data_IF_575411664191
#
_entry.id   IF_575411664191
#
_cell.length_a   1.000
_cell.length_b   1.000
_cell.length_c   1.000
_cell.angle_alpha   90.00
_cell.angle_beta   90.00
_cell.angle_gamma   90.00
#
_symmetry.space_group_name_H-M   'P 1'
#
loop_
_entity.id
_entity.type
_entity.pdbx_description
1 polymer ?
#
# COMPACT_ATOMS: atom_id res chain seq x y z
N UNK A 1 -7.77 -16.91 -15.24
CA UNK A 1 -9.13 -16.11 -14.59
C UNK A 1 -8.13 -15.67 -12.84
N UNK A 2 -8.47 -14.22 -12.30
CA UNK A 2 -7.33 -14.06 -10.90
C UNK A 2 -8.41 -14.03 -10.22
N UNK A 3 -8.16 -14.84 -8.91
CA UNK A 3 -9.14 -14.88 -7.52
C UNK A 3 -10.17 -13.46 -7.08
N UNK A 4 -10.84 -13.74 -6.46
CA UNK A 4 -12.14 -12.96 -6.08
C UNK A 4 -11.19 -12.20 -5.34
N UNK A 5 -10.45 -12.54 -4.17
CA UNK A 5 -9.98 -11.98 -3.27
C UNK A 5 -8.35 -10.78 -4.05
N UNK A 6 -7.94 -11.20 -5.14
CA UNK A 6 -7.44 -10.36 -6.13
C UNK A 6 -8.01 -9.13 -7.12
N UNK A 7 -9.04 -9.38 -7.32
CA UNK A 7 -10.09 -8.58 -7.62
C UNK A 7 -10.88 -7.31 -6.93
N UNK A 8 -11.21 -7.90 -5.58
CA UNK A 8 -11.56 -6.94 -4.41
C UNK A 8 -10.44 -6.45 -3.97
N UNK A 9 -9.21 -6.23 -4.08
CA UNK A 9 -8.29 -4.99 -3.88
C UNK A 9 -8.71 -3.54 -4.10
N UNK A 10 -8.87 -2.78 -3.40
CA UNK A 10 -8.69 -1.65 -3.30
C UNK A 10 -8.28 -0.64 -3.88
N UNK A 11 -8.63 -0.08 -4.54
CA UNK A 11 -7.92 1.27 -5.63
C UNK A 11 -7.87 2.02 -5.37
N UNK A 12 -8.61 2.72 -3.93
CA UNK A 12 -8.59 4.08 -3.65
C UNK A 12 -7.83 4.11 -1.98
N UNK A 13 -7.43 4.92 -1.11
CA UNK A 13 -7.12 5.13 0.65
C UNK A 13 -8.69 4.35 1.31
N UNK A 14 -9.51 5.11 0.61
CA UNK A 14 -10.96 5.29 1.25
C UNK A 14 -11.92 4.01 1.16
N UNK A 15 -10.86 3.36 0.26
CA UNK A 15 -11.79 1.64 -0.25
C UNK A 15 -10.76 0.54 1.22
N UNK A 16 -10.09 1.05 2.26
CA UNK A 16 -9.11 0.47 2.39
C UNK A 16 -9.83 0.53 4.15
N UNK A 17 -10.53 -0.51 4.40
CA UNK A 17 -11.37 -1.01 5.61
C UNK A 17 -10.46 -1.33 6.73
N UNK A 18 -10.94 -0.52 8.17
CA UNK A 18 -9.63 -0.52 9.37
C UNK A 18 -8.45 -0.36 9.77
N UNK A 19 -8.10 0.61 8.38
CA UNK A 19 -6.90 1.09 8.23
C UNK A 19 -6.55 2.81 8.41
N UNK A 20 -8.15 3.31 9.39
CA UNK A 20 -8.25 4.47 8.93
C UNK A 20 -7.00 5.67 9.82
N UNK A 21 -6.22 5.43 10.92
CA UNK A 21 -5.11 5.57 11.49
C UNK A 21 -3.48 5.31 10.58
N UNK A 22 -3.86 5.06 9.12
CA UNK A 22 -2.22 4.97 8.37
C UNK A 22 -3.05 5.79 6.96
N UNK A 23 -4.06 5.17 6.72
CA UNK A 23 -4.73 5.80 4.98
C UNK A 23 -5.57 6.66 4.98
N UNK A 24 -6.64 6.80 6.66
CA UNK A 24 -7.95 8.00 6.61
C UNK A 24 -7.41 8.95 6.08
N UNK A 25 -8.18 10.30 6.29
CA UNK A 25 -8.30 11.50 6.17
C UNK A 25 -7.02 11.69 7.02
N UNK A 26 -6.97 11.88 8.18
CA UNK A 26 -5.75 12.33 9.10
C UNK A 26 -4.82 11.09 9.42
N UNK A 27 -4.76 9.88 8.48
CA UNK A 27 -4.04 8.98 8.34
C UNK A 27 -2.65 9.43 8.09
N UNK A 28 -1.17 8.74 8.70
CA UNK A 28 0.37 9.08 8.72
C UNK A 28 0.32 8.90 7.23
N UNK A 29 -0.02 7.97 6.58
CA UNK A 29 0.56 7.81 5.13
C UNK A 29 -0.42 8.94 4.01
N UNK A 30 -1.56 9.24 4.16
CA UNK A 30 -2.71 10.07 3.85
C UNK A 30 -1.82 11.71 3.88
N UNK A 31 -1.30 11.91 4.93
CA UNK A 31 -0.47 13.20 5.25
C UNK A 31 1.21 13.03 4.64
N UNK A 32 1.44 11.91 4.42
CA UNK A 32 3.16 11.99 3.89
C UNK A 32 2.72 12.60 2.25
N UNK A 33 2.04 11.95 1.91
CA UNK A 33 1.48 11.87 0.28
C UNK A 33 1.07 12.99 0.17
N UNK A 34 0.35 14.16 0.96
CA UNK A 34 -0.22 15.48 1.03
C UNK A 34 0.90 16.22 0.79
N UNK A 35 1.66 16.17 2.44
CA UNK A 35 2.66 16.75 1.97
C UNK A 35 4.19 16.76 1.03
N UNK A 36 4.27 15.68 0.50
CA UNK A 36 5.13 15.13 -0.43
C UNK A 36 6.12 14.90 0.41
N UNK A 37 5.97 14.66 1.55
CA UNK A 37 7.53 14.52 2.74
C UNK A 37 7.26 12.50 2.32
N UNK A 38 7.90 12.24 1.80
CA UNK A 38 7.35 10.61 1.71
C UNK A 38 9.33 10.37 2.81
N UNK A 39 8.73 9.81 4.01
CA UNK A 39 9.58 8.74 4.50
C UNK A 39 10.07 7.69 4.16
N UNK A 40 11.00 6.89 5.01
CA UNK A 40 11.11 5.65 4.70
C UNK A 40 10.70 4.53 5.81
N UNK A 41 10.08 3.57 5.33
CA UNK A 41 8.59 2.96 6.11
C UNK A 41 8.51 1.45 5.70
N UNK A 42 8.22 0.71 7.06
CA UNK A 42 7.94 -0.62 6.87
C UNK A 42 6.78 -1.18 7.35
N UNK A 43 5.92 -1.76 6.36
CA UNK A 43 4.34 -2.22 7.09
C UNK A 43 4.51 -3.47 7.77
N UNK A 44 4.07 -3.75 8.97
CA UNK A 44 4.23 -4.98 9.67
C UNK A 44 2.60 -5.00 10.64
N UNK A 45 2.34 -6.29 10.17
CA UNK A 45 1.19 -7.17 10.77
C UNK A 45 0.84 -8.51 10.14
N UNK A 46 -0.09 -9.40 10.99
CA UNK A 46 -0.58 -10.24 10.12
C UNK A 46 -1.00 -10.59 8.92
N UNK A 47 -0.81 -11.97 8.05
CA UNK A 47 -0.96 -12.05 6.92
C UNK A 47 -2.66 -11.78 6.82
N UNK A 48 -2.93 -11.18 5.35
CA UNK A 48 -4.45 -10.68 4.78
C UNK A 48 -4.28 -9.18 5.27
N UNK A 49 -3.87 -8.95 6.03
CA UNK A 49 -4.08 -7.60 6.72
C UNK A 49 -4.46 -5.92 5.54
N UNK A 50 -3.80 -6.48 4.50
CA UNK A 50 -3.48 -5.33 3.23
C UNK A 50 -2.72 -4.97 2.81
N UNK A 51 -1.22 -5.16 4.25
CA UNK A 51 0.51 -4.88 3.73
C UNK A 51 0.34 -4.05 2.26
N UNK A 52 0.42 -5.74 1.35
CA UNK A 52 0.85 -5.29 0.32
C UNK A 52 0.00 -4.42 -0.64
N UNK A 53 -1.73 -4.23 -0.34
CA UNK A 53 -2.18 -3.30 -1.28
C UNK A 53 -2.54 -1.84 -0.62
N UNK A 54 -1.86 -1.59 0.57
CA UNK A 54 -1.45 -0.44 1.28
C UNK A 54 -0.12 -0.01 0.61
N UNK A 55 0.57 -0.49 0.14
CA UNK A 55 2.37 -0.29 -0.24
C UNK A 55 1.83 0.34 -1.93
N UNK A 56 0.88 -0.57 -2.37
CA UNK A 56 0.85 -0.52 -3.71
C UNK A 56 -0.08 0.74 -3.85
N UNK A 57 -1.01 0.91 -3.20
CA UNK A 57 -1.82 2.21 -3.01
C UNK A 57 -0.91 3.65 -3.08
N UNK A 58 -0.30 3.31 -1.87
CA UNK A 58 0.35 4.76 -1.60
C UNK A 58 1.71 4.65 -2.82
N UNK A 59 2.38 3.50 -3.45
CA UNK A 59 3.37 3.97 -4.28
C UNK A 59 2.56 4.94 -5.50
N UNK A 60 1.39 4.07 -5.90
CA UNK A 60 0.61 4.68 -7.34
C UNK A 60 0.10 6.44 -6.87
N UNK A 61 -0.34 6.58 -5.60
CA UNK A 61 -0.82 7.73 -5.27
C UNK A 61 0.59 8.96 -4.88
N UNK A 62 2.02 8.15 -4.85
CA UNK A 62 2.86 9.00 -4.78
C UNK A 62 3.31 9.74 -6.16
N UNK A 63 2.81 9.29 -7.26
CA UNK A 63 3.98 10.23 -8.41
C UNK A 63 4.75 9.90 -8.67
N UNK A 64 5.68 8.53 -7.77
CA UNK A 64 6.82 8.74 -8.09
C UNK A 64 7.17 6.92 -9.09
N UNK A 65 8.27 6.89 -9.72
CA UNK A 65 8.62 5.41 -10.28
C UNK A 65 8.60 4.61 -8.81
N UNK A 66 8.43 3.16 -9.30
CA UNK A 66 8.61 1.98 -8.52
C UNK A 66 8.42 0.59 -8.68
N UNK A 67 8.46 0.21 -8.11
CA UNK A 67 8.93 -1.50 -8.17
C UNK A 67 8.42 -2.29 -7.79
N UNK A 68 8.15 -3.66 -7.52
CA UNK A 68 7.59 -4.12 -7.06
C UNK A 68 8.66 -5.50 -6.71
N UNK A 69 8.73 -6.03 -5.72
CA UNK A 69 9.76 -7.40 -5.85
C UNK A 69 9.53 -8.06 -4.21
N UNK A 70 9.44 -9.19 -4.62
CA UNK A 70 8.77 -10.61 -3.80
C UNK A 70 10.08 -11.20 -3.53
N UNK A 71 10.46 -10.75 -2.02
CA UNK A 71 11.52 -11.82 -1.96
C UNK A 71 11.72 -13.34 -2.10
N UNK A 72 10.69 -13.66 -2.26
CA UNK A 72 10.42 -15.14 -1.86
C UNK A 72 10.20 -16.05 -3.21
N UNK A 73 10.03 -14.82 -4.74
CA UNK A 73 9.91 -15.42 -6.08
C UNK A 73 10.63 -14.97 -6.96
N UNK A 74 11.12 -13.56 -6.67
CA UNK A 74 11.96 -12.66 -7.62
C UNK A 74 13.55 -12.86 -7.26
N UNK A 75 13.81 -13.98 -8.19
CA UNK A 75 15.35 -13.52 -8.40
C UNK A 75 16.17 -12.41 -8.61
N UNK A 76 17.06 -11.82 -8.03
CA UNK A 76 18.12 -10.88 -8.28
C UNK A 76 18.90 -11.34 -9.02
N UNK A 77 18.49 -10.34 -10.29
CA UNK A 77 19.76 -10.96 -11.60
C UNK A 77 20.80 -10.20 -11.44
#
# INVERSE_FOLDING_TARGET
MKPLAYRMRPQKFEDVFGQDHLVGKDGVLTSMLAKKKLLSFILYGPPGTGKTTIAQLFAERSGLDYYFFNASTDTKA
#
